data_IF_554812226266
#
_entry.id   IF_554812226266
#
_cell.length_a   1.000
_cell.length_b   1.000
_cell.length_c   1.000
_cell.angle_alpha   90.00
_cell.angle_beta   90.00
_cell.angle_gamma   90.00
#
_symmetry.space_group_name_H-M   'P 1'
#
loop_
_entity.id
_entity.type
_entity.pdbx_description
1 polymer ?
#
# COMPACT_ATOMS: atom_id res chain seq x y z
N UNK A 1 -1.00 6.94 -26.86
CA UNK A 1 -1.21 7.29 -25.94
C UNK A 1 -2.73 6.39 -25.46
N UNK A 2 -2.11 5.40 -24.10
CA UNK A 2 -3.22 4.14 -23.77
C UNK A 2 -4.64 5.31 -23.30
N UNK A 3 -5.83 4.70 -23.46
CA UNK A 3 -7.17 5.35 -22.42
C UNK A 3 -6.95 5.19 -21.58
N UNK A 4 -7.62 6.16 -20.25
CA UNK A 4 -7.39 6.05 -18.72
C UNK A 4 -8.24 4.78 -18.56
N UNK A 5 -9.16 4.02 -19.37
CA UNK A 5 -10.04 2.54 -19.24
C UNK A 5 -9.05 1.48 -19.75
N UNK A 6 -7.75 1.65 -20.15
CA UNK A 6 -7.13 0.79 -20.79
C UNK A 6 -5.90 0.79 -19.32
N UNK A 7 -5.64 1.44 -18.93
CA UNK A 7 -4.90 1.50 -17.79
C UNK A 7 -5.63 0.76 -16.82
N UNK A 8 -6.81 1.14 -16.50
CA UNK A 8 -7.65 0.51 -15.18
C UNK A 8 -7.56 -0.57 -15.98
N UNK A 9 -8.43 -1.26 -17.21
CA UNK A 9 -8.16 -2.38 -17.06
C UNK A 9 -6.76 -3.19 -17.10
N UNK A 10 -5.70 -3.22 -17.47
CA UNK A 10 -4.56 -3.35 -17.54
C UNK A 10 -3.85 -3.56 -16.17
N UNK A 11 -4.23 -2.59 -14.85
CA UNK A 11 -3.96 -2.93 -13.64
C UNK A 11 -4.86 -3.81 -13.00
N UNK A 12 -5.75 -4.40 -13.29
CA UNK A 12 -7.14 -4.65 -12.49
C UNK A 12 -6.20 -6.56 -13.31
N UNK A 13 -6.03 -6.63 -14.52
CA UNK A 13 -5.33 -8.06 -14.98
C UNK A 13 -4.29 -8.39 -14.12
N UNK A 14 -3.07 -7.08 -13.87
CA UNK A 14 -2.12 -7.76 -12.93
C UNK A 14 -2.39 -7.74 -11.66
N UNK A 15 -3.18 -7.30 -11.27
CA UNK A 15 -3.96 -7.65 -9.70
C UNK A 15 -4.33 -9.22 -10.00
N UNK A 16 -5.14 -9.70 -10.84
CA UNK A 16 -5.85 -10.98 -11.12
C UNK A 16 -5.00 -11.64 -11.08
N UNK A 17 -4.15 -11.68 -12.02
CA UNK A 17 -2.22 -12.47 -12.30
C UNK A 17 -1.73 -12.45 -10.31
N UNK A 18 -1.79 -11.46 -10.00
CA UNK A 18 -0.87 -11.67 -9.01
C UNK A 18 -1.78 -12.33 -7.09
N UNK A 19 -2.61 -12.21 -7.39
CA UNK A 19 -3.80 -13.04 -6.88
C UNK A 19 -3.61 -14.65 -7.09
N UNK A 20 -4.10 -14.88 -8.53
CA UNK A 20 -3.79 -15.82 -9.06
C UNK A 20 -2.30 -17.03 -8.99
N UNK A 21 -1.49 -16.26 -8.04
CA UNK A 21 -0.29 -16.77 -8.10
C UNK A 21 0.00 -16.81 -6.50
N UNK A 22 -0.49 -15.79 -5.62
CA UNK A 22 -0.17 -15.98 -4.18
C UNK A 22 -1.44 -16.59 -3.52
N UNK A 23 -2.73 -16.14 -4.02
CA UNK A 23 -3.87 -16.80 -2.93
C UNK A 23 -4.85 -17.93 -3.86
N UNK A 24 -4.25 -18.80 -4.73
CA UNK A 24 -4.80 -19.80 -5.16
C UNK A 24 -5.52 -21.18 -4.09
N UNK A 25 -5.59 -21.13 -3.36
CA UNK A 25 -6.09 -21.72 -2.62
C UNK A 25 -7.10 -21.15 -1.82
N UNK A 26 -7.12 -19.84 -1.51
CA UNK A 26 -7.95 -19.09 -0.63
C UNK A 26 -9.07 -18.47 -1.80
N UNK A 27 -8.93 -18.42 -3.17
CA UNK A 27 -9.58 -17.95 -4.15
C UNK A 27 -10.44 -19.79 -4.37
N UNK A 28 -10.36 -20.22 -4.40
CA UNK A 28 -11.01 -21.92 -4.51
C UNK A 28 -11.83 -21.62 -3.36
N UNK A 29 -11.36 -21.58 -1.99
CA UNK A 29 -12.09 -21.63 -1.02
C UNK A 29 -13.51 -20.99 -1.02
N UNK A 30 -12.65 -19.71 -1.46
CA UNK A 30 -14.07 -18.65 -1.27
C UNK A 30 -14.87 -18.96 -2.33
N UNK A 31 -15.18 -19.29 -3.57
CA UNK A 31 -15.56 -19.30 -4.70
C UNK A 31 -16.49 -20.49 -4.25
N UNK A 32 -16.48 -21.58 -3.47
CA UNK A 32 -17.08 -22.15 -3.10
C UNK A 32 -17.62 -22.52 -1.76
N UNK A 33 -17.21 -21.05 -1.24
CA UNK A 33 -17.97 -20.39 0.21
C UNK A 33 -17.45 -21.79 1.65
N UNK A 34 -16.63 -21.94 1.48
CA UNK A 34 -15.61 -22.31 2.59
C UNK A 34 -14.66 -20.94 3.22
N UNK A 35 -14.35 -21.66 4.33
CA UNK A 35 -13.10 -20.71 4.66
C UNK A 35 -11.95 -20.52 4.32
N UNK A 36 -11.88 -19.41 3.87
CA UNK A 36 -9.91 -19.45 3.17
C UNK A 36 -9.52 -19.25 4.22
N UNK A 37 -8.18 -19.14 4.12
CA UNK A 37 -6.67 -18.91 5.15
C UNK A 37 -7.18 -18.40 6.58
N UNK A 38 -6.49 -18.52 7.35
CA UNK A 38 -6.78 -17.73 8.45
C UNK A 38 -6.35 -16.46 8.65
N UNK A 39 -5.34 -16.07 7.76
CA UNK A 39 -4.89 -14.82 7.37
C UNK A 39 -5.77 -13.89 6.76
N UNK A 40 -6.50 -14.24 6.05
CA UNK A 40 -7.52 -13.33 5.33
C UNK A 40 -8.73 -13.60 6.04
N UNK A 41 -9.41 -14.74 6.57
CA UNK A 41 -10.79 -14.57 7.20
C UNK A 41 -10.67 -13.97 8.02
N UNK A 42 -10.47 -13.24 8.29
CA UNK A 42 -11.13 -11.79 9.18
C UNK A 42 -11.21 -10.53 8.68
N UNK A 43 -10.91 -10.70 7.36
CA UNK A 43 -11.28 -9.61 6.35
C UNK A 43 -12.32 -9.85 5.67
N UNK A 44 -13.02 -11.25 5.81
CA UNK A 44 -14.40 -11.45 5.30
C UNK A 44 -14.20 -11.93 3.85
N UNK A 45 -13.44 -12.11 2.99
CA UNK A 45 -13.09 -11.78 1.68
C UNK A 45 -14.19 -12.54 0.67
N UNK A 46 -14.28 -11.81 -0.59
CA UNK A 46 -15.70 -12.50 -1.75
C UNK A 46 -14.57 -11.95 -2.74
N UNK A 47 -15.55 -12.87 -3.67
CA UNK A 47 -14.96 -12.58 -5.00
C UNK A 47 -16.07 -11.36 -5.49
N UNK A 48 -15.52 -10.68 -6.09
CA UNK A 48 -15.95 -8.95 -6.84
C UNK A 48 -16.74 -9.56 -8.32
N UNK A 49 -17.44 -9.21 -8.84
CA UNK A 49 -17.90 -8.87 -10.10
C UNK A 49 -16.38 -8.72 -11.23
N UNK A 50 -15.71 -8.79 -10.61
CA UNK A 50 -14.39 -8.34 -11.60
C UNK A 50 -13.65 -9.65 -11.28
N UNK A 51 -14.04 -10.73 -10.82
CA UNK A 51 -13.12 -12.24 -10.25
C UNK A 51 -12.23 -11.73 -9.38
N UNK A 52 -11.99 -10.42 -8.63
CA UNK A 52 -10.95 -10.05 -7.87
C UNK A 52 -11.14 -10.25 -6.70
N UNK A 53 -10.34 -11.19 -5.71
CA UNK A 53 -10.50 -11.27 -4.26
C UNK A 53 -10.44 -9.87 -3.66
N UNK A 54 -11.49 -9.56 -2.63
CA UNK A 54 -11.75 -8.17 -2.46
C UNK A 54 -12.32 -8.00 -0.87
N UNK A 55 -12.08 -7.47 -0.03
CA UNK A 55 -12.12 -7.36 1.40
C UNK A 55 -13.80 -6.92 1.61
N UNK A 56 -14.65 -7.63 2.46
CA UNK A 56 -15.99 -7.53 3.08
C UNK A 56 -16.05 -6.73 4.08
N UNK A 57 -17.29 -6.84 4.67
CA UNK A 57 -18.04 -6.60 5.74
C UNK A 57 -18.16 -4.81 6.29
N UNK A 58 -16.98 -4.63 6.83
CA UNK A 58 -16.99 -3.29 7.52
C UNK A 58 -17.72 -1.80 7.27
N UNK A 59 -17.76 -1.75 5.69
CA UNK A 59 -18.14 -0.54 4.95
C UNK A 59 -19.20 -0.86 4.33
N UNK A 60 -20.08 -1.68 4.37
CA UNK A 60 -20.91 -1.97 3.21
C UNK A 60 -22.10 -1.23 3.04
N UNK A 61 -22.41 -0.48 4.03
CA UNK A 61 -23.85 0.46 4.42
C UNK A 61 -23.18 1.94 4.20
N UNK A 62 -21.87 1.79 4.09
CA UNK A 62 -21.61 3.40 3.79
C UNK A 62 -21.61 3.98 3.39
N UNK A 63 -21.75 5.25 2.57
CA UNK A 63 -21.85 6.15 1.45
C UNK A 63 -20.58 6.13 0.45
N UNK A 64 -19.38 5.38 0.62
CA UNK A 64 -18.64 5.16 0.04
C UNK A 64 -18.76 4.92 -1.09
N UNK A 65 -17.57 5.18 -1.99
CA UNK A 65 -17.27 4.04 -3.79
C UNK A 65 -17.47 2.66 -3.00
N UNK A 66 -17.84 1.59 -4.32
CA UNK A 66 -17.42 0.40 -4.06
C UNK A 66 -16.04 0.04 -3.33
N UNK A 67 -15.21 0.41 -4.47
CA UNK A 67 -13.32 0.05 -4.34
C UNK A 67 -13.14 0.49 -3.05
N UNK A 68 -13.65 1.55 -2.39
CA UNK A 68 -13.21 2.10 -0.67
C UNK A 68 -13.96 1.01 -0.08
N UNK A 69 -15.00 0.44 -0.06
CA UNK A 69 -15.48 -0.12 0.70
C UNK A 69 -15.45 -1.64 0.58
N UNK A 70 -15.10 -2.16 -0.52
CA UNK A 70 -14.45 -3.58 -1.02
C UNK A 70 -13.18 -2.90 -1.54
N UNK A 71 -11.97 -3.01 -0.66
CA UNK A 71 -10.65 -2.55 -1.67
C UNK A 71 -10.15 -4.29 -2.07
N UNK A 72 -9.83 -4.33 -3.36
CA UNK A 72 -8.53 -5.61 -3.44
C UNK A 72 -7.28 -5.76 -2.86
N UNK A 73 -7.54 -7.14 -1.90
CA UNK A 73 -6.40 -7.99 -1.46
C UNK A 73 -5.35 -8.04 -2.61
N UNK A 74 -4.01 -7.64 -1.97
CA UNK A 74 -2.64 -7.96 -2.43
C UNK A 74 -1.70 -8.77 -1.28
N UNK A 75 -1.18 -9.68 -1.79
CA UNK A 75 0.32 -9.84 -1.06
C UNK A 75 1.13 -9.11 -0.86
N UNK A 76 2.14 -8.76 0.36
CA UNK A 76 2.72 -8.01 0.44
C UNK A 76 3.92 -7.92 -0.03
N UNK A 77 4.32 -9.73 -0.58
CA UNK A 77 5.64 -9.91 -1.17
C UNK A 77 5.53 -9.62 -3.00
N UNK A 78 4.54 -9.01 -3.39
CA UNK A 78 4.30 -9.55 -4.70
C UNK A 78 4.93 -8.13 -5.18
N UNK A 79 5.61 -8.18 -6.09
CA UNK A 79 6.24 -7.13 -6.79
C UNK A 79 5.16 -5.74 -7.77
N UNK A 80 4.36 -6.24 -7.25
CA UNK A 80 3.15 -5.22 -8.09
C UNK A 80 2.70 -4.46 -6.48
N UNK A 81 2.56 -4.99 -5.59
CA UNK A 81 2.39 -4.09 -3.91
C UNK A 81 3.52 -3.04 -3.44
N UNK A 82 4.53 -3.89 -3.89
CA UNK A 82 5.95 -2.49 -4.09
C UNK A 82 5.73 -1.40 -5.20
N UNK A 83 5.37 -1.89 -6.26
CA UNK A 83 5.25 -0.47 -7.19
C UNK A 83 4.18 0.22 -7.16
N UNK A 84 3.10 -0.02 -6.30
CA UNK A 84 1.70 0.63 -5.77
C UNK A 84 2.47 1.39 -4.91
N UNK A 85 3.21 0.84 -3.80
CA UNK A 85 3.96 1.56 -3.03
C UNK A 85 4.53 2.89 -2.96
N UNK A 86 5.40 3.05 -4.35
CA UNK A 86 6.69 3.79 -5.06
C UNK A 86 5.45 4.72 -5.31
N UNK A 87 4.45 4.20 -6.03
CA UNK A 87 3.30 4.92 -7.17
C UNK A 87 2.76 5.75 -6.30
N UNK A 88 2.33 5.43 -5.07
CA UNK A 88 1.36 6.56 -4.34
C UNK A 88 2.10 7.27 -3.51
N UNK A 89 3.46 7.04 -3.00
CA UNK A 89 4.35 7.76 -2.49
C UNK A 89 4.90 8.94 -3.38
N UNK A 90 5.47 8.33 -4.23
CA UNK A 90 5.62 9.47 -5.56
C UNK A 90 4.63 10.87 -6.12
N UNK A 91 3.26 9.92 -6.22
CA UNK A 91 2.37 10.78 -6.67
C UNK A 91 1.25 11.96 -5.72
N UNK A 92 1.44 11.28 -4.23
CA UNK A 92 1.93 12.21 -3.31
C UNK A 92 2.92 13.20 -2.75
N UNK A 93 3.80 13.05 -3.61
CA UNK A 93 4.55 14.06 -3.55
C UNK A 93 5.52 13.98 -2.43
N UNK A 94 6.12 12.91 -2.20
CA UNK A 94 6.84 11.92 -0.76
C UNK A 94 6.22 12.20 0.45
N UNK A 95 4.78 12.12 0.60
CA UNK A 95 4.56 12.00 1.48
C UNK A 95 4.78 11.19 2.81
N UNK A 96 4.56 11.31 4.08
CA UNK A 96 4.31 10.13 5.02
C UNK A 96 3.38 9.01 4.63
N UNK A 97 4.31 7.86 5.54
CA UNK A 97 3.87 6.49 5.39
C UNK A 97 2.06 6.71 5.95
N UNK A 98 1.97 7.26 6.89
CA UNK A 98 0.08 7.15 6.86
C UNK A 98 -0.57 7.78 5.74
N UNK A 99 -0.51 8.89 5.52
CA UNK A 99 -0.75 9.54 4.31
C UNK A 99 -1.24 8.92 3.02
N UNK A 100 0.04 7.80 2.59
CA UNK A 100 -0.12 7.37 1.23
C UNK A 100 -0.43 6.03 2.11
N UNK A 101 -0.50 5.10 2.81
CA UNK A 101 -1.34 4.33 3.42
C UNK A 101 -2.81 4.76 3.37
N UNK A 102 -3.24 5.66 3.80
CA UNK A 102 -4.49 6.07 3.58
C UNK A 102 -5.04 6.21 2.20
N UNK A 103 -4.23 6.61 1.57
CA UNK A 103 -4.47 6.70 -0.24
C UNK A 103 -4.47 5.61 -0.60
N UNK A 104 -3.61 4.08 -0.77
CA UNK A 104 -3.25 3.33 -1.05
C UNK A 104 -5.02 2.40 -0.79
N UNK A 105 -5.80 2.17 0.78
CA UNK A 105 -6.61 1.79 1.25
C UNK A 105 -7.64 2.36 0.38
N UNK A 106 -7.71 3.04 -0.11
CA UNK A 106 -9.13 3.66 -1.05
C UNK A 106 -9.27 2.68 -1.81
N UNK A 107 -8.55 1.96 -2.66
CA UNK A 107 -8.46 1.01 -4.00
C UNK A 107 -7.61 -0.61 -3.88
N UNK A 108 -6.90 -0.49 -2.45
CA UNK A 108 -5.83 -1.99 -1.99
C UNK A 108 -6.27 -2.11 -0.86
N UNK A 109 -6.01 -3.46 -0.64
CA UNK A 109 -5.80 -4.09 0.86
C UNK A 109 -4.51 -5.24 0.65
N UNK A 110 -3.62 -4.21 1.03
CA UNK A 110 -2.05 -5.17 0.50
C UNK A 110 -1.36 -5.37 2.07
N UNK A 111 -1.52 -7.37 2.26
CA UNK A 111 -1.27 -7.42 3.66
C UNK A 111 0.30 -6.56 4.05
N UNK A 112 -0.09 -6.52 5.65
CA UNK A 112 0.59 -5.61 6.08
C UNK A 112 1.43 -4.54 5.52
N UNK A 113 0.50 -3.81 4.89
CA UNK A 113 1.30 -2.33 4.27
C UNK A 113 1.90 -1.03 5.18
N UNK A 114 2.05 -1.29 6.29
CA UNK A 114 2.57 -0.22 6.81
C UNK A 114 3.98 -0.81 7.14
N UNK A 115 4.31 -1.92 7.31
CA UNK A 115 5.29 -2.66 7.33
C UNK A 115 6.35 -2.31 5.84
N UNK A 116 5.48 -2.52 4.93
CA UNK A 116 6.12 -2.65 3.42
C UNK A 116 6.15 -0.88 2.55
N UNK A 117 5.73 0.17 3.47
CA UNK A 117 5.68 1.40 3.45
C UNK A 117 6.61 2.14 3.77
N UNK A 118 6.95 1.67 5.19
CA UNK A 118 8.17 2.10 5.90
C UNK A 118 9.51 1.60 5.27
N UNK A 119 9.70 0.27 4.42
CA UNK A 119 10.68 -0.14 3.57
C UNK A 119 11.02 0.62 2.68
N UNK A 120 9.74 0.97 2.12
CA UNK A 120 9.76 1.51 0.59
C UNK A 120 10.13 2.97 0.57
N UNK A 121 9.75 3.78 1.68
CA UNK A 121 9.77 5.18 2.02
C UNK A 121 11.23 5.32 2.37
N UNK A 122 11.58 4.33 3.48
CA UNK A 122 13.20 4.50 3.71
C UNK A 122 14.14 3.88 2.42
N UNK A 123 14.44 3.66 1.66
CA UNK A 123 14.83 3.24 0.20
C UNK A 123 14.75 4.73 -0.99
N UNK A 124 13.90 5.44 -0.18
CA UNK A 124 13.72 6.34 -0.95
C UNK A 124 14.75 7.52 -0.99
N UNK A 125 15.46 8.27 -2.18
CA UNK A 125 16.89 8.88 -1.69
C UNK A 125 16.07 10.43 -1.25
N UNK A 126 15.00 11.11 -2.29
CA UNK A 126 14.33 12.17 -2.02
C UNK A 126 14.02 12.16 -0.38
N UNK A 127 13.65 11.08 0.22
CA UNK A 127 13.10 11.50 1.68
C UNK A 127 14.17 10.82 2.36
N UNK A 128 15.74 10.34 1.80
CA UNK A 128 16.97 9.85 2.85
C UNK A 128 17.78 11.11 2.92
N UNK A 129 17.03 11.73 1.73
CA UNK A 129 18.13 13.25 2.10
C UNK A 129 17.62 14.36 3.03
N UNK A 130 16.23 14.24 2.60
CA UNK A 130 15.21 15.28 3.18
C UNK A 130 15.05 14.44 5.39
N UNK A 131 15.72 14.02 5.74
CA UNK A 131 15.34 13.27 6.82
C UNK A 131 17.02 13.38 7.45
N UNK A 132 18.16 13.48 6.70
CA UNK A 132 19.33 13.46 7.44
C UNK A 132 20.12 14.63 7.89
N UNK A 133 20.38 14.19 9.19
CA UNK A 133 20.74 15.42 10.31
C UNK A 133 21.95 16.02 9.86
N UNK A 134 21.90 17.51 9.77
CA UNK A 134 22.97 17.87 9.81
C UNK A 134 23.63 17.51 11.48
N UNK A 135 25.44 17.06 10.83
CA UNK A 135 25.81 17.10 12.10
C UNK A 135 26.79 18.70 12.10
N UNK A 136 26.28 19.04 13.64
CA UNK A 136 26.88 20.06 14.31
C UNK A 136 28.33 19.68 14.66
N UNK A 137 29.76 20.48 13.96
CA UNK A 137 30.70 20.16 14.39
C UNK A 137 30.72 21.15 16.24
N UNK A 138 31.55 20.06 16.83
CA UNK A 138 32.20 20.57 18.49
C UNK A 138 32.55 21.68 18.36
N UNK A 139 31.74 22.52 19.04
CA UNK A 139 32.33 24.09 18.45
C UNK A 139 33.48 24.32 19.43
N UNK A 140 34.44 24.78 19.24
CA UNK A 140 35.78 25.15 20.33
C UNK A 140 35.16 26.06 20.92
N UNK A 141 36.04 25.99 22.77
CA UNK A 141 35.49 27.45 22.92
C UNK A 141 35.37 28.63 22.92
N UNK A 142 35.03 29.74 23.36
CA UNK A 142 34.70 30.92 23.16
C UNK A 142 36.34 31.61 23.50
N UNK A 143 36.88 32.33 23.07
CA UNK A 143 38.26 33.33 23.40
C UNK A 143 37.90 34.02 24.41
N UNK A 144 38.87 34.33 26.04
CA UNK A 144 37.99 35.14 26.72
C UNK A 144 37.54 36.57 26.38
N UNK A 145 38.33 37.28 25.33
CA UNK A 145 37.51 38.29 24.38
C UNK A 145 36.48 38.49 24.22
N UNK A 146 36.11 37.31 23.90
CA UNK A 146 34.69 37.42 23.37
C UNK A 146 33.44 36.96 24.49
N UNK A 147 34.00 37.28 25.89
CA UNK A 147 32.89 36.55 27.14
C UNK A 147 32.77 37.55 28.12
N UNK A 148 33.69 38.72 28.12
CA UNK A 148 34.04 39.55 28.84
C UNK A 148 33.23 41.19 28.00
#
# INVERSE_FOLDING_TARGET
ALRVLELTNALKICCRVTQAQYFTADIRAVSKGQPCSKKLQHLLPFIGEDGLLRVGGRLQHSLLPSSTKHPIILPKEAHLSSLLCDFYHLQLLHAGPQAVQAAIQKEYWILSLRSLLRQRIWKCLPCLKARAKLQHPVMSDLPPERVT
#
